data_IF_960631169601
#
_entry.id   IF_960631169601
#
_cell.length_a   1.000
_cell.length_b   1.000
_cell.length_c   1.000
_cell.angle_alpha   90.00
_cell.angle_beta   90.00
_cell.angle_gamma   90.00
#
_symmetry.space_group_name_H-M   'P 1'
#
loop_
_entity.id
_entity.type
_entity.pdbx_description
1 polymer ?
#
# COMPACT_ATOMS: atom_id res chain seq x y z
N UNK A 1 -24.18 3.20 -7.60
CA UNK A 1 -22.91 2.04 -7.46
C UNK A 1 -22.62 1.16 -6.66
N UNK A 2 -23.92 0.40 -6.46
CA UNK A 2 -23.25 -1.00 -5.46
C UNK A 2 -23.27 -2.22 -6.29
N UNK A 3 -22.18 -3.14 -5.75
CA UNK A 3 -22.56 -4.24 -6.91
C UNK A 3 -23.14 -4.88 -6.32
N UNK A 4 -23.88 -5.96 -7.25
CA UNK A 4 -25.15 -6.89 -7.05
C UNK A 4 -24.70 -7.95 -6.06
N UNK A 5 -25.41 -8.28 -5.40
CA UNK A 5 -25.09 -9.36 -4.21
C UNK A 5 -24.09 -10.85 -5.04
N UNK A 6 -24.48 -10.98 -6.24
CA UNK A 6 -23.70 -11.76 -6.95
C UNK A 6 -22.14 -12.00 -7.70
N UNK A 7 -21.39 -10.88 -7.98
CA UNK A 7 -20.33 -10.29 -7.97
C UNK A 7 -20.03 -10.26 -6.86
N UNK A 8 -20.42 -10.33 -5.64
CA UNK A 8 -18.98 -9.43 -4.26
C UNK A 8 -18.23 -10.59 -3.96
N UNK A 9 -18.59 -12.23 -4.29
CA UNK A 9 -17.54 -13.23 -3.97
C UNK A 9 -16.50 -12.99 -5.05
N UNK A 10 -16.46 -12.78 -6.37
CA UNK A 10 -15.45 -11.93 -6.67
C UNK A 10 -13.95 -10.87 -6.70
N UNK A 11 -14.98 -10.24 -6.08
CA UNK A 11 -13.93 -8.82 -5.46
C UNK A 11 -13.98 -8.87 -4.11
N UNK A 12 -14.28 -10.38 -2.89
CA UNK A 12 -13.99 -9.80 -1.92
C UNK A 12 -12.80 -10.75 -1.03
N UNK A 13 -11.93 -11.33 -1.87
CA UNK A 13 -10.56 -11.73 -1.31
C UNK A 13 -9.27 -11.06 -1.73
N UNK A 14 -8.47 -10.30 -0.79
CA UNK A 14 -7.15 -10.14 -0.61
C UNK A 14 -7.31 -11.24 -0.13
N UNK A 15 -6.21 -12.30 -0.56
CA UNK A 15 -5.28 -13.48 -0.26
C UNK A 15 -4.22 -12.84 -0.06
N UNK A 16 -3.40 -14.12 1.32
CA UNK A 16 -1.64 -13.85 1.26
C UNK A 16 -1.28 -13.65 0.02
N UNK A 17 -1.28 -14.35 -0.97
CA UNK A 17 -0.24 -14.21 -2.19
C UNK A 17 -0.37 -12.79 -2.90
N UNK A 18 -1.37 -12.32 -2.49
CA UNK A 18 -1.48 -10.99 -2.71
C UNK A 18 -0.19 -9.58 -1.84
N UNK A 19 -0.14 -10.18 -0.46
CA UNK A 19 1.09 -9.81 0.22
C UNK A 19 1.93 -10.35 -0.19
N UNK A 20 2.60 -10.93 -0.44
CA UNK A 20 3.57 -12.03 -0.96
C UNK A 20 4.14 -10.99 -2.42
N UNK A 21 3.41 -11.07 -3.07
CA UNK A 21 3.43 -9.78 -4.87
C UNK A 21 3.63 -8.72 -4.30
N UNK A 22 3.01 -8.11 -2.94
CA UNK A 22 3.49 -6.41 -2.89
C UNK A 22 5.05 -6.68 -2.20
N UNK A 23 5.26 -7.52 -1.26
CA UNK A 23 6.83 -8.04 -0.75
C UNK A 23 7.73 -7.99 -1.95
N UNK A 24 8.09 -9.04 -2.92
CA UNK A 24 8.17 -9.18 -4.38
C UNK A 24 8.63 -7.73 -4.87
N UNK A 25 7.23 -7.08 -5.04
CA UNK A 25 7.96 -5.84 -6.03
C UNK A 25 8.72 -5.06 -4.62
N UNK A 26 8.58 -4.69 -3.38
CA UNK A 26 8.81 -3.96 -2.58
C UNK A 26 10.81 -4.50 -2.75
N UNK A 27 10.74 -5.77 -2.79
CA UNK A 27 12.09 -6.13 -2.57
C UNK A 27 12.96 -5.70 -4.40
N UNK A 28 12.13 -5.88 -5.59
CA UNK A 28 12.71 -5.60 -6.60
C UNK A 28 12.62 -3.88 -7.00
N UNK A 29 12.32 -3.00 -6.31
CA UNK A 29 12.06 -1.67 -6.65
C UNK A 29 13.11 -1.00 -5.54
N UNK A 30 13.23 -1.91 -3.91
CA UNK A 30 14.16 -1.71 -3.16
C UNK A 30 15.32 -1.93 -3.41
N UNK A 31 16.12 -2.93 -4.16
CA UNK A 31 17.09 -3.36 -4.68
C UNK A 31 17.98 -2.11 -5.61
N UNK A 32 17.24 -1.28 -6.17
CA UNK A 32 17.17 -0.03 -6.88
C UNK A 32 17.51 1.10 -6.55
N UNK A 33 17.04 1.79 -5.50
CA UNK A 33 17.23 2.76 -4.70
C UNK A 33 17.99 2.75 -3.47
N UNK A 34 18.42 3.92 -3.11
CA UNK A 34 19.16 4.26 -1.85
C UNK A 34 18.39 4.40 -0.77
N UNK A 35 18.60 3.40 -0.01
CA UNK A 35 17.29 4.34 1.03
C UNK A 35 18.49 4.73 2.14
N UNK A 36 17.22 6.45 2.54
CA UNK A 36 17.88 6.97 3.02
C UNK A 36 18.11 7.22 4.31
N UNK A 37 19.12 7.58 5.01
CA UNK A 37 19.39 7.70 6.26
C UNK A 37 18.61 8.77 7.02
N UNK A 38 17.96 9.58 6.30
CA UNK A 38 17.65 11.01 7.03
C UNK A 38 16.18 10.64 6.79
N UNK A 39 15.08 12.13 7.17
CA UNK A 39 14.10 11.96 7.05
C UNK A 39 14.12 12.35 5.73
N UNK A 40 12.74 11.91 4.89
CA UNK A 40 12.40 12.46 3.79
C UNK A 40 11.35 13.63 3.56
N UNK A 41 11.49 14.85 2.62
CA UNK A 41 11.10 15.62 2.32
C UNK A 41 9.98 15.56 1.35
N UNK A 42 8.24 14.81 1.33
CA UNK A 42 7.74 14.79 -0.44
C UNK A 42 8.05 15.95 -0.91
N UNK A 43 8.22 15.36 -2.85
CA UNK A 43 7.73 16.26 -3.45
C UNK A 43 9.18 16.59 -4.26
N UNK A 44 10.21 15.98 -4.14
CA UNK A 44 11.43 16.38 -5.11
C UNK A 44 10.44 16.16 -6.67
N UNK A 45 10.10 15.76 -6.76
CA UNK A 45 9.07 15.01 -8.19
C UNK A 45 7.52 14.56 -8.51
N UNK A 46 7.23 15.64 -9.29
CA UNK A 46 5.32 15.55 -9.28
C UNK A 46 5.48 13.79 -9.24
N UNK A 47 5.91 12.63 -9.97
CA UNK A 47 5.49 11.70 -9.70
C UNK A 47 5.90 11.17 -8.26
N UNK A 48 6.81 11.20 -7.23
CA UNK A 48 7.51 10.83 -5.90
C UNK A 48 6.09 12.14 -5.58
N UNK A 49 5.60 12.87 -5.57
CA UNK A 49 4.42 13.55 -4.54
C UNK A 49 3.51 12.35 -4.73
N UNK A 50 2.80 12.20 -6.41
CA UNK A 50 1.67 11.44 -6.22
C UNK A 50 2.05 9.76 -5.16
N UNK A 51 3.02 9.00 -5.28
CA UNK A 51 2.64 8.02 -4.41
C UNK A 51 3.35 8.52 -3.09
N UNK A 52 3.59 10.06 -2.37
CA UNK A 52 3.71 10.29 -1.38
C UNK A 52 2.18 10.32 -0.51
N UNK A 53 1.79 11.13 -1.92
CA UNK A 53 -0.39 11.30 -0.88
C UNK A 53 -0.83 9.52 -1.33
N UNK A 54 -0.60 8.88 -2.36
CA UNK A 54 -0.92 7.70 -2.22
C UNK A 54 -0.46 6.66 -1.00
N UNK A 55 0.62 6.87 -0.46
CA UNK A 55 0.80 6.13 1.06
C UNK A 55 0.02 6.97 1.99
N UNK A 56 -0.27 8.15 1.88
CA UNK A 56 -1.01 8.82 3.03
C UNK A 56 -2.58 8.25 3.07
N UNK A 57 -3.06 8.01 1.91
CA UNK A 57 -4.26 7.69 1.69
C UNK A 57 -4.36 6.43 1.89
N UNK A 58 -3.45 5.23 1.91
CA UNK A 58 -3.59 4.09 2.04
C UNK A 58 -3.17 3.97 3.73
N UNK A 59 -2.17 4.48 4.64
CA UNK A 59 -1.93 4.61 5.90
C UNK A 59 -3.54 5.50 6.69
N UNK A 60 -4.67 6.07 5.77
CA UNK A 60 -5.77 6.40 6.21
C UNK A 60 -6.46 5.03 6.19
N UNK A 61 -7.08 4.43 5.27
CA UNK A 61 -8.01 3.53 4.92
C UNK A 61 -6.84 2.31 5.95
N UNK A 62 -5.92 1.98 5.91
CA UNK A 62 -5.08 1.20 6.96
C UNK A 62 -5.62 1.48 8.56
N UNK A 63 -5.93 2.66 9.21
CA UNK A 63 -6.46 3.08 10.16
C UNK A 63 -7.57 2.85 10.44
N UNK A 64 -8.57 2.93 9.69
CA UNK A 64 -10.15 2.60 9.37
C UNK A 64 -10.50 1.08 9.45
N UNK A 65 -9.67 0.62 8.80
CA UNK A 65 -9.86 -0.88 8.71
C UNK A 65 -9.03 -1.54 10.20
N UNK A 66 -8.28 -0.68 10.88
CA UNK A 66 -7.90 -1.57 12.28
C UNK A 66 -9.05 -1.41 13.30
N UNK A 67 -9.63 -0.20 13.24
CA UNK A 67 -10.52 0.31 13.88
C UNK A 67 -11.61 -0.47 13.41
N UNK A 68 -12.20 -1.04 12.16
CA UNK A 68 -12.95 -1.73 12.17
C UNK A 68 -13.04 -3.43 12.70
N UNK A 69 -11.50 -3.92 12.40
CA UNK A 69 -11.37 -4.73 12.97
C UNK A 69 -11.41 -5.27 14.73
N UNK A 70 -11.00 -3.75 15.40
CA UNK A 70 -11.43 -4.31 16.99
C UNK A 70 -12.41 -4.54 17.23
N UNK A 71 -13.67 -4.19 16.08
CA UNK A 71 -15.32 -4.19 16.62
C UNK A 71 -15.98 -5.51 16.04
N UNK A 72 -14.35 -6.08 15.45
CA UNK A 72 -15.18 -7.82 14.91
C UNK A 72 -15.76 -7.85 13.44
N UNK A 73 -15.57 -6.63 13.18
CA UNK A 73 -15.91 -6.02 11.71
C UNK A 73 -15.39 -6.95 10.24
N UNK A 74 -14.38 -7.09 10.90
CA UNK A 74 -13.42 -7.56 10.03
C UNK A 74 -13.41 -8.96 9.48
N UNK A 75 -14.26 -9.11 7.95
CA UNK A 75 -14.50 -10.76 8.04
C UNK A 75 -13.11 -11.32 6.77
N UNK A 76 -11.83 -10.25 6.23
CA UNK A 76 -10.69 -10.81 5.62
C UNK A 76 -9.36 -10.62 6.17
N UNK A 77 -8.51 -11.34 6.79
CA UNK A 77 -7.87 -10.79 7.49
C UNK A 77 -6.60 -10.29 7.02
N UNK A 78 -6.52 -10.74 6.02
CA UNK A 78 -5.29 -10.40 4.99
C UNK A 78 -5.45 -9.23 4.07
N UNK A 79 -6.74 -7.88 4.37
CA UNK A 79 -6.23 -6.68 4.17
C UNK A 79 -5.36 -6.14 4.78
N UNK A 80 -5.32 -6.12 6.28
CA UNK A 80 -4.49 -5.18 6.82
C UNK A 80 -3.03 -5.41 6.79
N UNK A 81 -2.85 -6.49 6.87
CA UNK A 81 -1.18 -6.87 5.70
C UNK A 81 -0.78 -6.39 4.76
N UNK A 82 -1.98 -6.62 3.74
CA UNK A 82 -1.94 -5.80 2.66
C UNK A 82 -1.61 -4.63 2.15
N UNK A 83 -2.86 -3.71 3.29
CA UNK A 83 -2.64 -1.82 2.97
C UNK A 83 -1.31 -1.55 3.86
N UNK A 84 -1.14 -2.27 4.74
CA UNK A 84 0.36 -2.07 5.34
C UNK A 84 1.52 -2.10 4.48
N UNK A 85 1.57 -3.80 3.76
CA UNK A 85 2.69 -3.56 2.54
C UNK A 85 2.79 -2.85 1.63
N UNK A 86 1.20 -2.10 0.82
CA UNK A 86 0.67 -1.36 0.08
C UNK A 86 1.86 0.31 0.30
N UNK A 87 1.40 0.06 1.27
CA UNK A 87 1.96 1.78 2.35
C UNK A 87 3.81 2.16 1.67
N UNK A 88 4.10 0.48 2.12
CA UNK A 88 5.79 0.45 2.14
C UNK A 88 6.41 0.71 0.72
N UNK A 89 5.18 -0.43 -0.44
CA UNK A 89 5.39 -0.60 -2.12
C UNK A 89 5.47 1.33 -2.24
N UNK A 90 4.60 2.11 -1.73
CA UNK A 90 4.52 3.68 -2.42
C UNK A 90 5.27 4.52 -2.06
N UNK A 91 5.76 4.08 -0.71
CA UNK A 91 7.37 5.00 -0.09
C UNK A 91 8.64 4.26 -1.18
N UNK A 92 9.04 3.04 -1.43
CA UNK A 92 9.68 2.59 -2.03
C UNK A 92 9.43 3.29 -3.56
N UNK A 93 8.53 2.81 -4.33
CA UNK A 93 8.32 3.94 -5.31
C UNK A 93 8.42 5.18 -5.47
N UNK A 94 8.35 6.03 -4.69
CA UNK A 94 8.80 7.14 -4.72
C UNK A 94 9.58 7.68 -4.27
N UNK A 95 10.77 6.63 -3.67
CA UNK A 95 12.23 6.52 -3.66
C UNK A 95 12.35 6.54 -5.18
N UNK A 96 12.14 5.90 -6.07
CA UNK A 96 12.64 4.83 -7.16
C UNK A 96 12.37 5.44 -8.56
N UNK A 97 11.37 6.71 -8.15
CA UNK A 97 11.10 8.15 -9.16
C UNK A 97 11.96 9.35 -8.49
N UNK A 98 12.20 9.57 -7.65
CA UNK A 98 13.16 10.27 -7.29
C UNK A 98 14.37 10.08 -7.82
N UNK A 99 14.97 8.82 -7.71
CA UNK A 99 16.61 8.62 -8.14
C UNK A 99 16.26 8.14 -10.16
N UNK A 100 14.89 8.23 -10.70
CA UNK A 100 15.26 8.35 -12.26
C UNK A 100 14.82 9.52 -12.68
N UNK A 101 14.80 10.67 -11.66
CA UNK A 101 14.58 12.24 -12.65
C UNK A 101 15.99 12.48 -12.46
#
# INVERSE_FOLDING_TARGET
>A
LAATDSQVDKFRTISPDHVDGLEAKIEAFGAQVDMPQAFIIPGDTQSSAAFHLARTIVRRAEREVVNLAEHDGLSNPSILPYLNRLSSLCFVLSLYEEKSA
#
